data_IF_408256991229
#
_entry.id   IF_408256991229
#
_cell.length_a   1.000
_cell.length_b   1.000
_cell.length_c   1.000
_cell.angle_alpha   90.00
_cell.angle_beta   90.00
_cell.angle_gamma   90.00
#
_symmetry.space_group_name_H-M   'P 1'
#
loop_
_entity.id
_entity.type
_entity.pdbx_description
1 polymer ?
#
# COMPACT_ATOMS: atom_id res chain seq x y z
N UNK A 1 13.22 -78.70 -26.77
CA UNK A 1 13.64 -77.48 -28.04
C UNK A 1 12.33 -77.10 -28.14
N UNK A 2 12.28 -75.14 -27.23
CA UNK A 2 11.27 -73.77 -27.50
C UNK A 2 11.79 -73.40 -26.49
N UNK A 3 12.89 -72.29 -27.02
CA UNK A 3 13.09 -71.02 -26.08
C UNK A 3 12.58 -69.81 -27.30
N UNK A 4 11.45 -69.32 -26.05
CA UNK A 4 10.92 -68.40 -26.53
C UNK A 4 11.58 -66.80 -25.96
N UNK A 5 12.30 -66.18 -27.81
CA UNK A 5 12.73 -64.85 -27.08
C UNK A 5 11.69 -63.74 -26.95
N UNK A 6 11.92 -63.53 -26.03
CA UNK A 6 10.83 -61.77 -25.64
C UNK A 6 11.92 -61.01 -25.63
N UNK A 7 11.94 -59.83 -26.66
CA UNK A 7 12.17 -58.65 -26.60
C UNK A 7 11.73 -57.73 -25.69
N UNK A 8 12.20 -57.34 -24.77
CA UNK A 8 11.75 -56.08 -24.22
C UNK A 8 12.70 -54.90 -24.21
N UNK A 9 11.63 -53.75 -25.34
CA UNK A 9 12.11 -52.33 -25.51
C UNK A 9 12.45 -51.38 -24.13
N UNK A 10 13.13 -50.83 -23.84
CA UNK A 10 13.68 -50.44 -23.32
C UNK A 10 12.96 -48.84 -23.48
N UNK A 11 12.12 -48.55 -23.26
CA UNK A 11 12.10 -46.94 -24.20
C UNK A 11 12.72 -45.89 -22.91
N UNK A 12 13.24 -45.30 -23.07
CA UNK A 12 13.81 -44.43 -22.48
C UNK A 12 13.14 -43.16 -22.16
N UNK A 13 12.63 -42.31 -21.26
CA UNK A 13 12.34 -41.22 -21.20
C UNK A 13 13.48 -39.81 -20.56
N UNK A 14 14.06 -39.24 -21.37
CA UNK A 14 15.02 -38.57 -21.12
C UNK A 14 13.63 -37.31 -20.45
N UNK A 15 13.20 -37.39 -19.59
CA UNK A 15 12.90 -36.14 -19.15
C UNK A 15 14.13 -35.03 -18.81
N UNK A 16 13.55 -33.56 -19.40
CA UNK A 16 14.61 -32.76 -19.89
C UNK A 16 13.96 -32.10 -18.99
N UNK A 17 14.66 -31.71 -17.18
CA UNK A 17 14.35 -31.05 -16.43
C UNK A 17 15.28 -29.85 -16.34
N UNK A 18 14.66 -28.93 -16.50
CA UNK A 18 14.96 -26.98 -16.68
C UNK A 18 15.12 -27.13 -14.83
N UNK A 19 16.49 -26.35 -14.81
CA UNK A 19 16.74 -26.25 -13.63
C UNK A 19 15.70 -24.79 -13.44
N UNK A 20 15.08 -24.79 -12.31
CA UNK A 20 14.59 -23.55 -11.85
C UNK A 20 15.32 -22.30 -12.62
N UNK A 21 15.20 -20.71 -13.04
CA UNK A 21 15.23 -20.25 -13.51
C UNK A 21 15.37 -19.27 -12.21
N UNK A 22 16.65 -18.87 -12.61
CA UNK A 22 17.88 -18.12 -11.64
C UNK A 22 16.72 -17.09 -11.00
N UNK A 23 16.40 -16.06 -10.11
CA UNK A 23 16.06 -14.91 -10.12
C UNK A 23 17.23 -13.73 -11.06
N UNK A 24 17.10 -13.47 -11.45
CA UNK A 24 17.63 -12.14 -12.14
C UNK A 24 18.70 -11.34 -11.42
N UNK A 25 19.37 -11.05 -11.15
CA UNK A 25 20.33 -10.45 -10.48
C UNK A 25 19.48 -8.94 -9.94
N UNK A 26 19.71 -8.61 -8.56
CA UNK A 26 19.19 -7.25 -8.67
C UNK A 26 19.98 -5.81 -9.55
N UNK A 27 18.69 -5.42 -10.60
CA UNK A 27 19.97 -4.74 -11.39
C UNK A 27 20.51 -3.08 -10.72
N UNK A 28 21.47 -3.17 -10.29
CA UNK A 28 22.20 -2.01 -10.17
C UNK A 28 23.58 -2.22 -9.97
N UNK A 29 24.65 -1.18 -11.01
CA UNK A 29 25.48 -0.66 -11.27
C UNK A 29 27.08 -2.17 -10.94
N UNK A 30 27.01 -1.62 -12.23
CA UNK A 30 28.52 -1.73 -12.77
C UNK A 30 28.74 -1.38 -14.38
N UNK A 31 28.82 -0.45 -14.52
CA UNK A 31 29.72 0.73 -15.79
C UNK A 31 29.86 1.93 -15.46
N UNK A 32 29.87 2.56 -14.33
CA UNK A 32 30.43 3.68 -13.93
C UNK A 32 31.38 4.15 -13.90
N UNK A 33 32.64 3.56 -13.48
CA UNK A 33 33.34 3.48 -12.58
C UNK A 33 34.72 3.46 -13.75
N UNK A 34 34.47 3.82 -14.94
CA UNK A 34 35.96 4.25 -15.95
C UNK A 34 35.22 5.39 -16.89
N UNK A 35 35.52 6.47 -15.79
CA UNK A 35 35.25 7.64 -17.09
C UNK A 35 36.13 8.72 -16.13
N UNK A 36 37.82 9.14 -16.29
CA UNK A 36 38.27 9.24 -16.49
C UNK A 36 39.74 9.52 -17.57
N UNK A 37 39.51 11.04 -18.39
CA UNK A 37 40.23 10.91 -19.39
C UNK A 37 40.41 10.34 -20.71
N UNK A 38 39.59 10.95 -21.59
CA UNK A 38 40.23 10.99 -22.81
C UNK A 38 39.27 11.32 -24.06
N UNK A 39 39.48 12.56 -24.16
CA UNK A 39 38.91 13.60 -25.61
C UNK A 39 38.93 12.81 -26.83
N UNK A 40 38.31 13.24 -27.71
CA UNK A 40 37.85 13.23 -29.21
C UNK A 40 36.93 11.54 -29.67
N UNK A 41 36.05 11.80 -30.41
CA UNK A 41 35.62 11.70 -31.21
C UNK A 41 34.01 12.22 -31.82
N UNK A 42 33.71 13.04 -32.33
CA UNK A 42 32.94 13.47 -32.91
C UNK A 42 32.34 12.63 -34.14
N UNK A 43 31.45 11.36 -33.71
CA UNK A 43 30.36 10.98 -34.68
C UNK A 43 30.02 9.84 -34.09
N UNK A 44 28.75 9.76 -33.54
CA UNK A 44 28.08 8.82 -33.09
C UNK A 44 26.36 9.48 -33.12
N UNK A 45 25.76 9.54 -34.06
CA UNK A 45 24.01 9.70 -33.67
C UNK A 45 23.54 8.57 -32.78
N UNK A 46 22.94 9.16 -31.73
CA UNK A 46 22.44 8.38 -30.75
C UNK A 46 21.30 7.50 -31.09
N UNK A 47 21.09 6.36 -31.19
CA UNK A 47 20.38 5.26 -32.08
C UNK A 47 18.77 6.10 -30.86
N UNK A 48 17.76 5.78 -31.99
CA UNK A 48 16.14 6.54 -31.85
C UNK A 48 15.76 6.55 -30.25
N UNK A 49 15.49 7.03 -29.99
CA UNK A 49 14.24 7.99 -28.81
C UNK A 49 13.98 6.65 -27.72
N UNK A 50 14.76 6.45 -26.32
CA UNK A 50 14.20 6.19 -25.20
C UNK A 50 13.27 7.43 -24.39
N UNK A 51 11.91 6.61 -24.45
CA UNK A 51 11.28 8.13 -23.79
C UNK A 51 12.04 8.50 -22.11
N UNK A 52 11.71 9.47 -22.21
CA UNK A 52 12.60 9.88 -20.61
C UNK A 52 12.27 9.32 -19.56
N UNK A 53 13.49 8.71 -18.79
CA UNK A 53 13.40 8.12 -18.01
C UNK A 53 14.05 9.06 -16.53
N UNK A 54 13.08 10.15 -16.15
CA UNK A 54 13.50 11.10 -15.30
C UNK A 54 13.73 9.91 -13.70
N UNK A 55 14.73 9.81 -13.12
CA UNK A 55 15.44 9.37 -12.00
C UNK A 55 14.76 10.40 -10.73
N UNK A 56 14.66 9.66 -10.02
CA UNK A 56 14.39 10.40 -8.15
C UNK A 56 14.92 9.00 -7.23
N UNK A 57 15.43 9.37 -6.11
CA UNK A 57 15.16 8.26 -5.18
C UNK A 57 13.62 8.00 -4.65
N UNK A 58 13.59 7.09 -4.40
CA UNK A 58 12.11 6.86 -3.93
C UNK A 58 12.30 5.40 -2.97
N UNK A 59 11.30 5.84 -1.86
CA UNK A 59 11.12 4.50 -0.95
C UNK A 59 9.82 4.12 -1.05
N UNK A 60 9.86 2.62 -1.20
CA UNK A 60 8.88 1.71 -1.31
C UNK A 60 7.98 1.51 -0.18
N UNK A 61 8.53 1.89 0.47
CA UNK A 61 8.04 1.48 2.14
C UNK A 61 7.48 3.38 2.75
N UNK A 62 7.54 4.11 1.89
CA UNK A 62 6.89 5.36 2.43
C UNK A 62 5.55 5.13 2.98
N UNK A 63 5.52 6.21 3.63
CA UNK A 63 3.73 6.24 3.81
C UNK A 63 3.54 7.42 3.73
N UNK A 64 2.63 7.74 2.71
CA UNK A 64 1.92 8.80 2.53
C UNK A 64 1.18 9.37 3.51
N UNK A 65 0.80 11.05 3.31
CA UNK A 65 -0.28 11.48 4.25
C UNK A 65 -1.86 11.01 4.14
N UNK A 66 -2.45 11.62 4.87
CA UNK A 66 -3.97 10.95 4.27
C UNK A 66 -4.61 12.47 3.39
N UNK A 67 -4.00 13.10 3.22
CA UNK A 67 -4.62 14.72 2.48
C UNK A 67 -5.64 15.12 3.20
N UNK A 68 -5.91 15.33 4.32
CA UNK A 68 -6.83 15.86 5.39
C UNK A 68 -5.83 16.84 6.19
N UNK A 69 -7.09 18.20 5.16
CA UNK A 69 -6.40 19.45 5.67
C UNK A 69 -7.24 20.61 6.48
N UNK A 70 -8.49 19.86 6.79
CA UNK A 70 -9.15 20.71 7.96
C UNK A 70 -9.60 19.92 9.07
N UNK A 71 -9.17 20.15 10.42
CA UNK A 71 -9.79 19.98 11.50
C UNK A 71 -11.36 20.15 11.65
N UNK A 72 -11.54 19.19 12.69
CA UNK A 72 -13.01 18.96 13.34
C UNK A 72 -13.28 18.54 14.67
N UNK A 73 -13.84 19.77 15.13
CA UNK A 73 -13.94 19.32 16.66
C UNK A 73 -14.99 17.79 16.85
N UNK A 74 -14.27 17.55 18.22
CA UNK A 74 -15.02 16.23 19.01
C UNK A 74 -16.40 16.69 20.02
N UNK A 75 -16.89 18.10 19.57
CA UNK A 75 -17.77 17.87 20.32
C UNK A 75 -19.05 17.73 18.53
N UNK A 76 -20.26 16.76 19.56
CA UNK A 76 -20.91 16.03 18.19
C UNK A 76 -21.90 16.72 17.07
N UNK A 77 -21.12 18.10 16.84
CA UNK A 77 -21.72 18.44 15.71
C UNK A 77 -20.96 18.38 14.62
N UNK A 78 -19.46 17.69 14.81
CA UNK A 78 -18.43 17.73 13.53
C UNK A 78 -17.86 18.83 12.63
N UNK A 79 -17.84 20.34 13.71
CA UNK A 79 -18.09 21.26 13.51
C UNK A 79 -16.40 21.10 12.87
N UNK A 80 -16.21 22.28 11.75
CA UNK A 80 -14.80 22.38 11.14
C UNK A 80 -14.46 23.58 11.85
N UNK A 81 -12.91 23.41 12.65
CA UNK A 81 -12.55 24.11 13.77
C UNK A 81 -10.97 24.44 12.69
N UNK A 82 -10.58 25.97 13.44
CA UNK A 82 -9.03 25.68 13.31
C UNK A 82 -7.90 24.76 13.41
N UNK A 83 -7.21 24.43 12.81
CA UNK A 83 -5.87 23.18 12.98
C UNK A 83 -5.51 24.05 14.22
N UNK A 84 -5.10 23.92 15.43
CA UNK A 84 -4.00 24.85 16.38
C UNK A 84 -3.24 24.37 16.81
N UNK A 85 -2.47 22.82 16.30
CA UNK A 85 -1.87 22.16 17.08
C UNK A 85 -2.42 20.96 17.69
N UNK A 86 -3.60 20.76 17.60
CA UNK A 86 -4.65 19.71 18.96
C UNK A 86 -4.08 18.15 18.49
N UNK A 87 -3.20 17.52 17.81
CA UNK A 87 -2.96 16.60 17.27
C UNK A 87 -4.09 15.90 16.59
N UNK A 88 -5.08 16.36 15.24
CA UNK A 88 -5.42 16.16 14.77
C UNK A 88 -4.84 15.66 12.96
N UNK A 89 -5.02 14.99 12.51
CA UNK A 89 -3.85 14.66 11.20
C UNK A 89 -3.56 15.78 10.29
N UNK A 90 -4.88 16.94 10.15
CA UNK A 90 -4.49 17.85 9.59
C UNK A 90 -3.95 19.08 10.25
N UNK A 91 -3.10 18.81 11.67
CA UNK A 91 -2.17 19.76 12.10
C UNK A 91 -1.00 19.04 11.33
N UNK A 92 -0.53 17.84 10.71
CA UNK A 92 0.60 17.38 10.12
C UNK A 92 0.64 17.27 8.59
N UNK A 93 0.54 18.49 8.21
CA UNK A 93 0.23 18.03 6.85
C UNK A 93 1.55 17.88 6.09
N UNK A 94 1.22 16.79 4.64
CA UNK A 94 2.30 16.18 4.47
C UNK A 94 3.18 15.54 5.32
N UNK A 95 2.67 14.49 6.93
CA UNK A 95 3.45 14.16 7.71
C UNK A 95 2.64 12.17 7.31
N UNK A 96 3.65 11.41 7.18
CA UNK A 96 5.50 11.26 7.36
C UNK A 96 5.62 12.28 6.10
N UNK A 97 5.26 11.59 5.19
CA UNK A 97 5.26 12.10 3.39
C UNK A 97 4.43 12.91 2.66
N UNK A 98 4.42 14.21 2.09
CA UNK A 98 3.58 14.29 0.89
C UNK A 98 2.77 13.35 0.17
N UNK A 99 1.51 13.47 -0.53
CA UNK A 99 1.80 12.77 -1.77
C UNK A 99 1.89 13.19 -2.53
N UNK A 100 2.54 12.43 -3.60
CA UNK A 100 2.87 12.87 -4.84
C UNK A 100 2.55 11.77 -5.60
N UNK A 101 2.02 12.71 -7.23
CA UNK A 101 1.50 11.33 -8.19
C UNK A 101 1.93 12.50 -9.77
N UNK A 102 2.45 11.65 -10.73
CA UNK A 102 2.77 12.66 -11.90
C UNK A 102 1.69 11.60 -13.10
N UNK A 103 0.80 12.14 -13.99
CA UNK A 103 0.05 11.68 -14.48
C UNK A 103 -1.17 12.11 -14.57
N UNK A 104 -1.99 11.37 -16.01
CA UNK A 104 -1.85 10.49 -16.27
C UNK A 104 -0.66 10.61 -17.29
N UNK A 105 -0.02 10.26 -17.53
CA UNK A 105 1.21 10.34 -18.62
C UNK A 105 1.14 9.46 -19.46
N UNK A 106 0.96 9.95 -20.72
CA UNK A 106 1.40 8.87 -22.23
C UNK A 106 2.27 8.28 -22.66
N UNK A 107 2.59 6.75 -23.00
CA UNK A 107 3.86 6.49 -23.30
C UNK A 107 4.26 6.51 -24.20
N UNK A 108 5.12 7.17 -25.10
CA UNK A 108 5.87 7.69 -26.21
C UNK A 108 5.67 6.41 -27.69
N UNK A 109 5.69 5.64 -26.99
CA UNK A 109 5.52 4.32 -28.04
C UNK A 109 4.30 3.85 -28.39
N UNK A 110 3.57 3.82 -27.14
CA UNK A 110 2.03 3.22 -27.06
C UNK A 110 1.21 4.48 -26.69
N UNK A 111 0.62 5.06 -27.61
CA UNK A 111 -0.83 6.67 -27.08
C UNK A 111 -1.47 6.05 -26.59
N UNK A 112 -1.60 4.66 -26.31
CA UNK A 112 -3.33 4.28 -25.67
C UNK A 112 -2.81 4.33 -24.38
N UNK A 113 -1.40 4.05 -23.97
CA UNK A 113 -1.09 3.56 -22.85
C UNK A 113 -0.68 4.80 -21.83
N UNK A 114 -1.34 4.83 -20.93
CA UNK A 114 -1.60 6.03 -19.82
C UNK A 114 -0.98 5.45 -17.91
N UNK A 115 -0.02 6.01 -18.05
CA UNK A 115 0.66 5.60 -16.23
C UNK A 115 0.49 7.08 -15.71
N UNK A 116 0.64 6.73 -14.02
CA UNK A 116 0.92 7.73 -13.02
C UNK A 116 1.52 7.02 -12.45
N UNK A 117 2.58 7.86 -12.44
CA UNK A 117 4.32 7.40 -11.50
C UNK A 117 3.61 7.84 -9.76
N UNK A 118 3.64 6.85 -9.09
CA UNK A 118 3.83 7.41 -7.63
C UNK A 118 5.06 7.77 -7.02
N UNK A 119 5.19 9.24 -7.15
CA UNK A 119 6.82 9.32 -7.16
C UNK A 119 7.44 9.57 -5.24
N UNK A 120 6.19 8.73 -4.61
CA UNK A 120 7.27 8.46 -3.36
C UNK A 120 7.22 6.72 -3.42
N UNK A 121 6.69 6.03 -3.39
CA UNK A 121 7.30 4.80 -3.52
C UNK A 121 8.08 4.26 -4.98
N UNK A 122 7.66 4.62 -5.77
CA UNK A 122 8.30 4.46 -7.26
C UNK A 122 7.72 3.71 -8.02
N UNK A 123 6.10 3.38 -7.71
CA UNK A 123 5.59 2.29 -8.50
C UNK A 123 5.32 3.47 -9.66
N UNK A 124 4.66 2.53 -10.75
CA UNK A 124 4.10 3.07 -11.93
C UNK A 124 2.91 2.10 -11.83
N UNK A 125 1.59 3.06 -11.67
CA UNK A 125 0.47 2.84 -11.80
C UNK A 125 -0.37 2.72 -13.28
N UNK A 126 -1.29 1.92 -13.70
CA UNK A 126 -2.21 2.37 -14.79
C UNK A 126 -2.75 2.92 -14.16
N UNK A 127 -3.00 4.07 -14.78
CA UNK A 127 -3.93 5.40 -14.49
C UNK A 127 -5.54 4.97 -14.64
N UNK A 128 -5.93 4.33 -15.50
CA UNK A 128 -7.33 3.84 -15.28
C UNK A 128 -7.30 2.93 -14.81
N UNK A 129 -8.69 2.14 -14.25
CA UNK A 129 -9.17 1.23 -14.25
C UNK A 129 -8.66 -0.19 -15.26
N UNK A 130 -8.82 -1.37 -14.88
CA UNK A 130 -8.49 -2.39 -16.16
C UNK A 130 -9.88 -2.25 -16.53
N UNK A 131 -9.44 -2.19 -18.00
CA UNK A 131 -10.50 -2.50 -18.93
C UNK A 131 -10.74 -1.13 -19.34
N UNK A 132 -9.67 -0.08 -19.01
CA UNK A 132 -10.17 1.19 -19.91
C UNK A 132 -8.85 2.10 -20.25
N UNK A 133 -8.97 3.22 -20.94
CA UNK A 133 -7.71 3.92 -21.26
C UNK A 133 -7.90 4.79 -21.39
N UNK A 134 -6.73 5.95 -22.24
CA UNK A 134 -6.99 7.60 -22.53
C UNK A 134 -6.57 8.33 -21.41
N UNK A 135 -6.46 9.77 -21.75
CA UNK A 135 -5.88 10.73 -20.77
C UNK A 135 -6.83 10.98 -19.82
N UNK A 136 -8.27 11.04 -19.94
CA UNK A 136 -9.30 10.63 -18.81
C UNK A 136 -9.93 9.74 -18.53
N UNK A 137 -9.60 7.92 -19.03
CA UNK A 137 -9.96 7.10 -18.87
C UNK A 137 -11.28 6.61 -19.48
N UNK A 138 -11.59 7.29 -20.29
CA UNK A 138 -13.13 7.61 -21.31
C UNK A 138 -13.41 6.64 -22.00
N UNK A 139 -11.93 5.88 -22.53
CA UNK A 139 -12.12 4.79 -23.18
C UNK A 139 -12.36 3.30 -22.82
N UNK A 140 -12.80 2.16 -23.02
CA UNK A 140 -13.23 1.11 -22.89
C UNK A 140 -14.66 1.33 -21.48
N UNK A 141 -14.76 0.48 -20.82
CA UNK A 141 -15.81 0.34 -19.51
C UNK A 141 -14.51 -0.84 -18.32
N UNK A 142 -14.44 -0.59 -17.56
CA UNK A 142 -13.75 -1.19 -16.45
C UNK A 142 -14.34 -2.88 -16.73
N UNK A 143 -13.28 -3.60 -16.32
CA UNK A 143 -12.91 -4.85 -16.40
C UNK A 143 -13.51 -5.60 -14.96
N UNK A 144 -14.57 -5.81 -14.38
CA UNK A 144 -14.36 -6.19 -12.96
C UNK A 144 -14.54 -7.88 -13.60
N UNK A 145 -13.62 -9.27 -12.44
CA UNK A 145 -13.11 -9.88 -12.99
C UNK A 145 -12.92 -11.01 -11.02
N UNK A 146 -13.48 -11.92 -11.12
CA UNK A 146 -13.19 -12.40 -9.48
C UNK A 146 -11.55 -12.58 -9.29
N UNK A 147 -11.26 -12.46 -8.36
CA UNK A 147 -9.56 -12.58 -7.47
C UNK A 147 -9.11 -13.95 -8.58
N UNK A 148 -9.60 -15.44 -8.42
CA UNK A 148 -9.17 -16.39 -8.68
C UNK A 148 -8.75 -16.64 -10.34
N UNK A 149 -9.64 -15.72 -10.72
CA UNK A 149 -9.52 -15.32 -12.48
C UNK A 149 -8.35 -14.38 -12.46
N UNK A 150 -8.41 -13.48 -11.75
CA UNK A 150 -7.52 -12.21 -11.66
C UNK A 150 -6.26 -12.90 -11.36
N UNK A 151 -5.83 -13.57 -10.55
CA UNK A 151 -4.52 -13.92 -9.75
C UNK A 151 -4.06 -14.90 -11.14
N UNK A 152 -4.96 -15.92 -11.68
CA UNK A 152 -4.48 -16.90 -12.93
C UNK A 152 -4.25 -15.95 -14.24
N UNK A 153 -4.50 -14.90 -14.29
CA UNK A 153 -3.59 -14.30 -15.60
C UNK A 153 -4.80 -14.32 -16.38
N UNK A 154 -6.06 -14.76 -16.25
CA UNK A 154 -6.71 -14.78 -17.45
C UNK A 154 -7.44 -13.29 -17.85
N UNK A 155 -8.15 -13.18 -19.31
CA UNK A 155 -8.47 -11.52 -19.44
C UNK A 155 -9.20 -11.00 -18.47
N UNK A 156 -8.90 -10.18 -18.73
CA UNK A 156 -9.34 -8.75 -17.56
C UNK A 156 -8.18 -8.74 -16.79
N UNK A 157 -6.95 -9.46 -16.72
CA UNK A 157 -6.21 -9.66 -15.52
C UNK A 157 -5.29 -8.53 -15.71
N UNK A 158 -4.15 -8.04 -14.31
CA UNK A 158 -3.42 -7.49 -14.31
C UNK A 158 -2.11 -7.90 -14.90
N UNK A 159 -1.97 -9.24 -15.63
CA UNK A 159 -1.20 -10.19 -16.11
C UNK A 159 -1.09 -9.87 -17.61
N UNK A 160 -2.75 -9.85 -17.92
CA UNK A 160 -2.35 -9.27 -19.71
C UNK A 160 -1.98 -8.02 -20.30
N UNK A 161 -1.75 -7.21 -18.94
CA UNK A 161 -1.30 -5.90 -19.63
C UNK A 161 0.30 -6.04 -19.91
N UNK A 162 1.11 -7.47 -18.99
CA UNK A 162 2.44 -8.05 -19.68
C UNK A 162 2.88 -8.66 -20.76
N UNK A 163 1.68 -9.19 -21.59
CA UNK A 163 1.38 -9.62 -22.94
C UNK A 163 1.21 -8.36 -24.31
N UNK A 164 1.02 -7.19 -23.73
CA UNK A 164 0.51 -6.21 -24.84
C UNK A 164 1.74 -5.64 -25.43
N UNK A 165 1.38 -4.96 -26.62
CA UNK A 165 2.21 -4.63 -27.41
C UNK A 165 3.49 -5.31 -28.04
N UNK A 166 2.91 -6.39 -28.73
CA UNK A 166 3.85 -7.27 -28.93
C UNK A 166 5.24 -8.54 -28.12
N UNK A 167 4.17 -8.02 -26.46
CA UNK A 167 5.20 -8.72 -25.67
C UNK A 167 6.50 -8.09 -25.29
N UNK A 168 6.01 -6.59 -25.42
CA UNK A 168 6.91 -5.08 -24.64
C UNK A 168 6.01 -5.02 -23.61
N UNK A 169 4.73 -5.39 -23.29
CA UNK A 169 3.82 -5.14 -22.23
C UNK A 169 3.82 -3.57 -22.04
N UNK A 170 2.01 -3.35 -21.38
CA UNK A 170 1.94 -1.90 -21.72
C UNK A 170 2.81 -0.94 -20.60
N UNK A 171 3.02 0.17 -21.47
CA UNK A 171 3.98 1.25 -21.27
C UNK A 171 5.52 0.42 -21.16
N UNK A 172 5.92 -0.37 -22.28
CA UNK A 172 7.06 -0.89 -22.18
C UNK A 172 7.36 -1.32 -20.76
N UNK A 173 6.35 -1.84 -20.11
CA UNK A 173 6.60 -2.79 -19.15
C UNK A 173 6.06 -3.78 -18.51
N UNK A 174 6.77 -5.04 -18.38
CA UNK A 174 5.99 -6.47 -18.72
C UNK A 174 6.10 -6.92 -17.10
N UNK A 175 5.88 -6.19 -15.71
CA UNK A 175 5.98 -6.72 -14.56
C UNK A 175 4.42 -5.92 -13.53
N UNK A 176 3.31 -5.92 -14.57
CA UNK A 176 2.35 -5.11 -13.53
C UNK A 176 1.08 -6.62 -13.48
N UNK A 177 0.75 -5.83 -12.26
CA UNK A 177 0.40 -6.99 -11.37
C UNK A 177 -0.89 -6.44 -10.45
N UNK A 178 -1.33 -7.37 -9.67
CA UNK A 178 -2.91 -6.55 -8.58
C UNK A 178 -1.62 -5.93 -7.66
N UNK A 179 -2.04 -5.10 -6.63
CA UNK A 179 -1.38 -4.06 -5.89
C UNK A 179 -1.64 -4.98 -4.07
N UNK A 180 -0.54 -5.01 -3.32
CA UNK A 180 -0.84 -5.33 -1.81
C UNK A 180 -2.20 -4.39 -1.67
N UNK A 181 -2.72 -4.89 -0.54
CA UNK A 181 -3.44 -3.93 0.21
C UNK A 181 -2.75 -2.73 0.58
N UNK A 182 -1.45 -2.16 0.75
CA UNK A 182 -0.95 -1.23 1.48
C UNK A 182 -0.37 -0.61 0.37
N UNK A 183 0.11 -1.34 -0.78
CA UNK A 183 0.41 -0.42 -2.08
C UNK A 183 -1.23 0.18 -2.60
N UNK A 184 -2.29 -0.47 -2.78
CA UNK A 184 -3.55 0.07 -3.18
C UNK A 184 -4.20 1.57 -1.87
N UNK A 185 -3.69 1.48 -0.68
CA UNK A 185 -4.39 2.21 0.36
C UNK A 185 -3.55 3.46 0.03
N UNK A 186 -2.14 3.11 -0.61
CA UNK A 186 -1.11 5.00 -0.86
C UNK A 186 -1.96 4.92 -1.55
N UNK A 187 -2.66 4.94 -2.35
CA UNK A 187 -4.03 5.78 -3.37
C UNK A 187 -5.02 6.69 -2.35
N UNK A 188 -5.31 6.07 -1.36
CA UNK A 188 -6.75 6.82 -0.72
C UNK A 188 -6.00 8.42 -0.69
N UNK A 189 -7.00 9.45 -0.51
CA UNK A 189 -7.15 10.52 -0.63
C UNK A 189 -8.17 10.69 0.43
N UNK A 190 -8.12 10.79 1.67
CA UNK A 190 -9.33 10.64 2.48
C UNK A 190 -10.09 11.53 2.86
N UNK A 191 -10.05 12.88 2.05
CA UNK A 191 -11.05 13.47 1.85
C UNK A 191 -11.52 14.27 -0.09
N UNK A 192 -11.02 13.67 -0.33
CA UNK A 192 -11.50 13.71 -1.97
C UNK A 192 -12.71 13.02 -2.16
N UNK A 193 -13.53 13.09 -3.36
CA UNK A 193 -14.72 12.62 -3.76
C UNK A 193 -14.74 12.47 -5.28
N UNK A 194 -14.20 11.04 -5.64
CA UNK A 194 -13.73 10.11 -5.04
C UNK A 194 -13.12 10.55 -4.33
N UNK A 195 -12.31 9.65 -3.40
CA UNK A 195 -11.14 9.55 -1.99
C UNK A 195 -9.76 8.83 -2.49
N UNK A 196 -9.50 9.51 -3.98
CA UNK A 196 -8.24 9.53 -4.53
C UNK A 196 -8.00 10.49 -5.38
N UNK A 197 -6.42 10.61 -5.82
CA UNK A 197 -5.88 11.75 -6.37
C UNK A 197 -6.12 12.07 -7.92
N UNK A 198 -6.49 13.35 -8.20
CA UNK A 198 -6.75 13.86 -9.42
C UNK A 198 -6.21 12.99 -10.49
N UNK A 199 -5.02 12.53 -10.64
CA UNK A 199 -4.23 11.96 -11.56
C UNK A 199 -4.69 10.85 -11.92
N UNK A 200 -5.72 10.05 -10.99
CA UNK A 200 -5.99 8.92 -11.85
C UNK A 200 -8.04 9.30 -12.37
N UNK A 201 -8.04 9.52 -13.09
CA UNK A 201 -9.50 10.20 -13.77
C UNK A 201 -9.88 8.86 -13.68
N UNK A 202 -11.55 9.79 -13.77
CA UNK A 202 -12.54 8.67 -13.88
C UNK A 202 -12.63 7.45 -13.08
N UNK A 203 -11.81 7.15 -12.10
CA UNK A 203 -11.94 6.27 -10.66
C UNK A 203 -13.66 5.82 -10.30
N UNK A 204 -13.74 4.65 -10.79
CA UNK A 204 -14.89 4.66 -10.22
C UNK A 204 -15.50 3.82 -9.07
N UNK A 205 -16.10 5.25 -8.70
CA UNK A 205 -16.38 5.16 -6.84
C UNK A 205 -18.26 4.49 -6.80
N UNK A 206 -18.02 3.79 -5.78
CA UNK A 206 -19.30 2.52 -5.33
C UNK A 206 -19.14 1.44 -5.56
N UNK A 207 -17.78 0.76 -6.06
CA UNK A 207 -16.83 -0.44 -6.07
C UNK A 207 -15.85 -0.70 -5.55
N UNK A 208 -15.74 -1.76 -5.12
CA UNK A 208 -14.37 -2.31 -4.35
C UNK A 208 -13.16 -2.65 -5.72
N UNK A 209 -11.95 -2.32 -5.35
CA UNK A 209 -10.59 -2.71 -6.59
C UNK A 209 -9.73 -4.35 -5.87
N UNK A 210 -9.51 -5.23 -5.95
CA UNK A 210 -9.12 -6.07 -5.72
C UNK A 210 -7.64 -5.59 -5.08
N UNK A 211 -7.33 -6.11 -4.05
CA UNK A 211 -5.93 -5.95 -3.59
C UNK A 211 -5.27 -7.81 -3.72
N UNK A 212 -4.21 -7.90 -4.10
CA UNK A 212 -3.27 -9.22 -3.60
C UNK A 212 -3.02 -10.21 -2.38
N UNK A 213 -3.56 -8.84 -1.38
CA UNK A 213 -3.43 -9.54 0.26
C UNK A 213 -4.52 -10.42 0.26
N UNK A 214 -4.45 -11.82 0.66
CA UNK A 214 -5.19 -12.86 1.33
C UNK A 214 -5.63 -12.43 2.75
N UNK A 215 -6.68 -12.52 3.00
CA UNK A 215 -7.52 -12.26 4.71
C UNK A 215 -7.13 -13.71 5.18
N UNK A 216 -5.82 -13.76 6.05
CA UNK A 216 -5.79 -14.42 6.83
C UNK A 216 -6.70 -15.44 7.43
N UNK A 217 -7.56 -14.30 8.35
CA UNK A 217 -8.79 -15.05 8.78
C UNK A 217 -10.37 -14.93 8.43
N UNK A 218 -10.19 -15.26 7.08
CA UNK A 218 -10.95 -15.76 6.37
C UNK A 218 -9.99 -16.35 4.88
N UNK A 219 -10.20 -17.43 4.92
CA UNK A 219 -9.48 -18.38 4.26
C UNK A 219 -10.77 -18.37 2.78
N UNK A 220 -10.00 -17.80 1.64
CA UNK A 220 -11.09 -17.73 0.48
C UNK A 220 -11.28 -16.45 0.40
N UNK A 221 -10.90 -15.05 0.76
CA UNK A 221 -11.31 -13.86 0.85
C UNK A 221 -10.16 -13.34 0.44
N UNK A 222 -10.09 -12.13 -0.42
CA UNK A 222 -8.69 -10.97 0.01
C UNK A 222 -9.48 -10.20 0.58
N UNK A 223 -8.34 -8.66 0.58
CA UNK A 223 -8.59 -7.27 0.69
C UNK A 223 -8.81 -6.52 -0.02
N UNK A 224 -9.98 -5.80 0.18
CA UNK A 224 -10.45 -4.62 -1.56
C UNK A 224 -10.33 -3.87 -0.99
N UNK A 225 -10.61 -2.36 -1.36
CA UNK A 225 -10.31 -0.88 -1.22
C UNK A 225 -11.45 -0.35 -2.05
N UNK A 226 -12.22 0.05 -1.20
CA UNK A 226 -13.12 0.98 -2.13
C UNK A 226 -12.69 3.02 -1.33
N UNK A 227 -12.93 3.85 -2.90
CA UNK A 227 -12.92 4.78 -2.74
C UNK A 227 -14.05 6.07 -2.70
N UNK A 228 -14.74 5.21 -2.54
CA UNK A 228 -16.08 6.05 -2.06
C UNK A 228 -16.49 6.47 -0.52
N UNK A 229 -17.09 8.04 0.04
CA UNK A 229 -17.26 8.27 1.15
C UNK A 229 -17.97 8.15 2.03
N UNK A 230 -18.71 7.10 1.65
CA UNK A 230 -19.68 6.21 2.58
C UNK A 230 -19.43 4.77 3.28
N UNK A 231 -18.36 4.19 2.21
CA UNK A 231 -17.97 2.63 2.47
C UNK A 231 -16.29 3.08 2.55
N UNK A 232 -15.33 4.37 2.66
CA UNK A 232 -13.93 4.36 2.40
C UNK A 232 -13.60 3.49 3.72
N UNK A 233 -12.14 2.65 2.66
CA UNK A 233 -11.38 1.54 3.68
C UNK A 233 -10.95 0.45 2.90
N UNK A 234 -10.71 -0.60 3.54
CA UNK A 234 -10.30 -1.74 3.20
C UNK A 234 -11.41 -2.66 3.80
N UNK A 235 -11.86 -3.99 3.17
CA UNK A 235 -12.46 -4.42 3.48
C UNK A 235 -12.15 -6.20 2.98
N UNK A 236 -12.67 -7.03 4.44
CA UNK A 236 -12.61 -8.33 3.60
C UNK A 236 -13.51 -8.61 2.12
N UNK A 237 -12.88 -9.56 1.31
CA UNK A 237 -14.25 -9.74 0.24
C UNK A 237 -14.11 -11.37 -0.33
N UNK A 238 -15.01 -11.76 -0.46
CA UNK A 238 -14.76 -13.25 -1.22
C UNK A 238 -14.45 -13.48 -2.20
N UNK A 239 -13.21 -14.28 -2.73
CA UNK A 239 -12.49 -14.55 -3.91
C UNK A 239 -13.54 -14.52 -5.28
N UNK A 240 -14.55 -14.95 -4.92
CA UNK A 240 -15.77 -15.93 -6.00
C UNK A 240 -16.47 -14.03 -6.40
N UNK A 241 -16.46 -13.29 -5.94
CA UNK A 241 -16.95 -11.80 -6.13
C UNK A 241 -15.92 -10.98 -7.32
N UNK A 242 -17.39 -10.34 -8.33
CA UNK A 242 -16.90 -9.75 -9.64
C UNK A 242 -16.12 -8.17 -8.92
N UNK A 243 -15.14 -7.67 -8.93
CA UNK A 243 -14.49 -6.59 -8.55
C UNK A 243 -13.95 -6.18 -9.39
N UNK A 244 -13.40 -5.03 -9.81
CA UNK A 244 -12.41 -4.16 -10.38
C UNK A 244 -11.27 -4.25 -10.13
N UNK A 245 -10.01 -3.87 -11.20
CA UNK A 245 -8.33 -4.04 -10.47
C UNK A 245 -8.34 -2.56 -10.81
N UNK A 246 -7.19 -2.32 -10.62
CA UNK A 246 -6.15 -0.83 -10.72
C UNK A 246 -4.91 -1.67 -10.29
N UNK A 247 -3.91 -1.96 -11.65
CA UNK A 247 -2.83 -2.75 -12.03
C UNK A 247 -1.79 -1.48 -11.73
N UNK A 248 -0.81 -1.96 -10.68
CA UNK A 248 1.08 -1.72 -10.35
C UNK A 248 1.57 -2.78 -11.25
N UNK A 249 2.70 -1.84 -11.38
CA UNK A 249 4.59 -1.94 -11.50
C UNK A 249 4.98 -1.27 -10.80
N UNK A 250 6.39 -2.21 -10.31
CA UNK A 250 7.42 -1.25 -9.77
C UNK A 250 7.81 -2.51 -8.52
N UNK A 251 8.57 -2.03 -7.95
CA UNK A 251 9.74 -3.21 -7.05
C UNK A 251 8.53 -3.24 -5.49
N UNK A 252 8.32 -4.49 -5.13
CA UNK A 252 7.26 -4.45 -3.77
C UNK A 252 8.06 -3.61 -2.44
N UNK A 253 7.26 -3.60 -1.29
CA UNK A 253 7.20 -3.39 0.19
C UNK A 253 8.33 -4.42 0.11
N UNK A 254 9.12 -3.83 1.01
CA UNK A 254 10.30 -4.81 1.63
C UNK A 254 9.47 -5.38 2.82
N UNK A 255 10.12 -6.29 3.59
CA UNK A 255 9.90 -6.91 4.76
C UNK A 255 9.89 -6.06 5.90
N UNK A 256 9.08 -5.99 6.84
CA UNK A 256 9.28 -5.23 8.39
C UNK A 256 10.62 -5.16 8.66
N UNK A 257 11.21 -3.92 8.66
CA UNK A 257 12.46 -3.35 9.54
C UNK A 257 12.51 -2.78 11.12
N UNK A 258 11.84 -3.91 11.77
CA UNK A 258 11.52 -3.18 13.31
C UNK A 258 12.72 -3.56 14.04
N UNK A 259 12.93 -2.50 15.59
CA UNK A 259 14.05 -2.20 16.02
C UNK A 259 13.39 -2.16 17.43
N UNK A 260 13.28 -3.17 18.27
CA UNK A 260 13.24 -2.72 19.60
C UNK A 260 14.21 -2.11 20.28
N UNK A 261 14.03 -0.81 20.83
CA UNK A 261 15.03 -0.16 21.53
C UNK A 261 15.13 -0.11 22.63
N UNK A 262 14.43 -0.77 23.63
CA UNK A 262 14.76 -1.83 24.97
C UNK A 262 14.36 -0.57 26.23
N UNK A 263 14.05 0.69 25.35
CA UNK A 263 13.48 1.75 26.05
C UNK A 263 11.73 2.03 26.62
N UNK A 264 11.44 0.47 25.95
CA UNK A 264 9.42 0.92 25.10
C UNK A 264 9.43 1.58 24.28
N UNK A 265 10.23 1.43 23.27
CA UNK A 265 10.24 2.30 21.76
C UNK A 265 10.25 0.86 20.72
N UNK A 266 9.41 1.32 19.75
CA UNK A 266 10.00 0.33 18.25
C UNK A 266 10.32 1.35 17.34
N UNK A 267 11.86 1.01 16.79
CA UNK A 267 11.94 1.60 15.09
C UNK A 267 11.56 0.98 14.49
N UNK A 268 10.95 1.40 13.51
CA UNK A 268 10.70 1.43 12.48
C UNK A 268 11.69 1.49 10.73
N UNK A 269 12.82 1.40 10.65
CA UNK A 269 13.87 1.32 9.53
C UNK A 269 12.84 1.65 7.90
N UNK A 270 12.40 1.32 7.83
CA UNK A 270 11.56 1.17 6.39
C UNK A 270 10.96 2.95 6.34
N UNK A 271 9.85 2.75 7.50
CA UNK A 271 9.37 4.43 7.36
C UNK A 271 10.18 5.35 8.16
N UNK A 272 11.21 5.22 8.76
CA UNK A 272 11.87 6.31 9.79
C UNK A 272 10.88 6.53 10.92
N UNK A 273 9.95 6.10 11.29
CA UNK A 273 9.51 6.32 12.40
C UNK A 273 9.71 5.40 13.82
N UNK A 274 8.95 6.12 14.69
CA UNK A 274 9.13 5.59 16.15
C UNK A 274 7.87 5.40 16.42
N UNK A 275 7.35 3.85 16.99
CA UNK A 275 6.28 3.78 18.13
C UNK A 275 6.44 3.51 19.42
N UNK A 276 5.64 4.02 20.07
CA UNK A 276 5.63 3.20 21.63
C UNK A 276 5.37 1.78 21.23
N UNK A 277 6.35 0.96 22.26
CA UNK A 277 5.90 -0.47 21.66
C UNK A 277 4.67 -1.03 22.87
N UNK A 278 3.99 -0.15 23.30
CA UNK A 278 2.80 -0.95 24.48
C UNK A 278 1.77 -0.01 23.63
N UNK A 279 0.31 -0.16 23.96
CA UNK A 279 -1.13 0.05 24.20
C UNK A 279 -1.01 1.25 25.18
N UNK A 280 -1.72 2.35 25.11
CA UNK A 280 -2.12 3.51 26.03
C UNK A 280 -2.55 2.42 27.56
N UNK A 281 -1.77 2.66 28.72
CA UNK A 281 -2.65 1.81 30.11
C UNK A 281 -1.56 0.33 29.83
N UNK A 282 -0.53 -0.27 29.43
CA UNK A 282 0.07 -1.32 29.59
C UNK A 282 1.52 -1.08 29.67
N UNK A 283 2.24 -1.71 30.23
CA UNK A 283 3.78 -1.61 30.57
C UNK A 283 4.63 -2.45 29.94
N UNK A 284 6.22 -1.91 29.30
CA UNK A 284 7.01 -2.61 29.18
C UNK A 284 7.32 -3.47 30.28
N UNK A 285 8.34 -4.18 29.54
CA UNK A 285 9.04 -4.69 28.03
C UNK A 285 7.75 -5.69 27.50
N UNK A 286 6.74 -6.26 27.96
CA UNK A 286 6.11 -7.11 27.65
C UNK A 286 4.37 -6.26 27.02
N UNK A 287 4.50 -5.55 27.34
CA UNK A 287 2.85 -4.65 27.43
C UNK A 287 2.05 -5.58 28.23
N UNK A 288 2.44 -5.52 29.50
CA UNK A 288 1.43 -6.16 30.21
C UNK A 288 -0.01 -5.01 31.00
N UNK A 289 -0.56 -5.43 31.50
CA UNK A 289 -1.96 -4.75 32.26
C UNK A 289 -3.10 -4.38 31.10
N UNK A 290 -3.46 -3.97 31.55
CA UNK A 290 -4.82 -3.09 30.67
C UNK A 290 -4.82 -2.42 29.51
N UNK A 291 -5.39 -2.12 28.71
CA UNK A 291 -5.23 -1.05 28.05
C UNK A 291 -6.23 -0.02 28.27
N UNK A 292 -5.49 1.26 28.33
CA UNK A 292 -6.96 2.49 28.67
C UNK A 292 -7.56 2.77 27.15
N UNK A 293 -8.98 2.75 27.80
CA UNK A 293 -9.82 2.56 26.44
C UNK A 293 -10.43 4.25 26.52
N UNK A 294 -9.85 4.93 25.22
CA UNK A 294 -10.14 6.49 25.53
C UNK A 294 -11.16 6.68 23.84
N UNK A 295 -12.05 8.11 24.54
CA UNK A 295 -12.34 9.07 23.46
C UNK A 295 -11.32 9.43 22.55
N UNK A 296 -11.96 10.05 21.51
CA UNK A 296 -10.52 10.25 20.34
C UNK A 296 -10.24 11.73 20.63
N UNK A 297 -10.55 12.29 21.76
CA UNK A 297 -10.09 13.95 22.37
C UNK A 297 -9.07 13.33 23.11
N UNK A 298 -9.12 12.21 24.19
CA UNK A 298 -8.39 11.57 25.16
C UNK A 298 -7.12 11.07 24.45
N UNK A 299 -7.46 10.49 23.44
CA UNK A 299 -6.61 9.85 22.46
C UNK A 299 -5.33 10.61 22.26
N UNK A 300 -5.86 11.41 21.58
CA UNK A 300 -5.03 12.94 20.85
C UNK A 300 -4.05 13.23 22.20
N UNK A 301 -5.21 13.81 23.16
CA UNK A 301 -4.21 14.89 24.23
C UNK A 301 -3.19 13.90 24.71
N UNK A 302 -3.26 12.05 24.92
CA UNK A 302 -2.85 11.17 25.21
C UNK A 302 -1.39 11.11 24.77
N UNK A 303 -1.56 11.64 23.30
CA UNK A 303 -0.44 11.06 22.47
C UNK A 303 0.60 12.24 22.61
N UNK A 304 -0.04 13.85 22.53
CA UNK A 304 0.12 15.26 22.34
C UNK A 304 1.10 15.68 23.27
N UNK A 305 0.54 15.47 24.71
CA UNK A 305 0.88 15.22 25.99
C UNK A 305 2.72 14.42 26.30
N UNK A 306 2.36 13.20 25.79
CA UNK A 306 3.49 12.34 26.34
C UNK A 306 4.74 12.62 26.06
N UNK A 307 5.85 12.56 27.46
CA UNK A 307 7.15 12.80 27.69
C UNK A 307 7.89 11.51 27.46
N UNK A 308 7.27 10.36 26.73
CA UNK A 308 7.74 8.93 27.08
C UNK A 308 8.63 8.74 26.37
N UNK A 309 9.78 7.98 26.34
CA UNK A 309 11.17 7.48 26.09
C UNK A 309 12.01 9.42 26.06
N UNK A 310 11.66 10.33 26.86
CA UNK A 310 12.30 11.47 26.52
C UNK A 310 12.18 12.50 25.47
N UNK A 311 10.89 11.90 24.96
CA UNK A 311 10.58 12.62 23.57
C UNK A 311 9.02 13.49 23.82
N UNK A 312 9.09 14.66 23.25
CA UNK A 312 7.29 15.49 23.90
C UNK A 312 6.94 15.62 22.42
N UNK A 313 7.04 15.08 21.07
CA UNK A 313 6.73 14.85 19.91
C UNK A 313 5.97 13.91 19.52
N UNK A 314 5.50 12.89 20.60
CA UNK A 314 4.26 12.18 20.00
C UNK A 314 2.96 12.47 19.86
N UNK A 315 2.11 11.61 18.43
CA UNK A 315 1.18 12.02 17.79
C UNK A 315 0.19 10.64 17.75
N UNK A 316 -0.77 10.75 17.73
CA UNK A 316 -1.87 10.01 17.56
C UNK A 316 -1.49 9.43 15.77
N UNK A 317 -1.33 8.13 15.13
CA UNK A 317 -1.03 7.74 14.07
C UNK A 317 -2.30 8.17 12.77
N UNK A 318 -2.01 8.24 11.79
CA UNK A 318 -3.32 8.08 10.71
C UNK A 318 -2.95 6.55 9.99
N UNK A 319 -4.33 6.58 9.63
CA UNK A 319 -4.76 5.41 8.96
C UNK A 319 -3.28 4.77 8.01
N UNK A 320 -2.63 5.01 7.37
CA UNK A 320 -1.52 4.52 6.77
C UNK A 320 -0.84 4.14 7.34
N UNK A 321 -0.04 5.17 8.44
CA UNK A 321 0.95 4.59 9.62
C UNK A 321 0.30 3.16 10.62
N UNK A 322 -0.83 3.05 10.90
CA UNK A 322 -1.22 1.93 11.54
C UNK A 322 -1.33 0.91 10.54
N UNK A 323 -1.47 0.55 9.06
CA UNK A 323 -1.47 -0.21 8.12
C UNK A 323 0.06 -0.53 8.13
N UNK A 324 0.86 0.58 8.58
CA UNK A 324 2.12 0.44 8.15
C UNK A 324 2.78 -1.26 8.87
N UNK A 325 1.92 -0.68 10.10
CA UNK A 325 2.58 -1.85 11.22
C UNK A 325 1.79 -3.35 11.12
N UNK A 326 0.83 -3.19 10.72
CA UNK A 326 -0.11 -4.59 10.53
C UNK A 326 0.69 -5.36 9.37
N UNK A 327 0.08 -6.45 9.97
CA UNK A 327 1.05 -7.74 9.84
C UNK A 327 0.10 -8.71 9.43
N UNK A 328 -0.33 -8.89 7.65
CA UNK A 328 -1.48 -9.99 6.77
C UNK A 328 -0.60 -11.04 7.36
N UNK A 329 0.35 -11.72 7.59
CA UNK A 329 0.98 -13.07 7.78
C UNK A 329 0.45 -13.78 8.61
N UNK A 330 -0.05 -13.08 9.48
CA UNK A 330 -0.67 -13.34 11.05
C UNK A 330 -1.39 -14.69 10.95
N UNK A 331 -1.41 -15.80 11.06
CA UNK A 331 -2.29 -16.87 10.99
C UNK A 331 -3.53 -16.37 11.63
N UNK A 332 -3.71 -15.77 13.04
CA UNK A 332 -4.65 -15.48 13.81
C UNK A 332 -3.98 -14.17 14.28
N UNK A 333 -5.68 -13.53 15.22
CA UNK A 333 -5.95 -12.23 15.36
C UNK A 333 -4.93 -11.81 16.64
N UNK A 334 -4.08 -11.15 16.98
CA UNK A 334 -4.43 -9.70 16.12
C UNK A 334 -3.28 -9.45 14.95
N UNK A 335 -3.69 -9.04 13.88
CA UNK A 335 -2.71 -8.58 12.65
C UNK A 335 -2.22 -7.74 12.61
N UNK A 336 -1.35 -7.84 13.35
CA UNK A 336 0.02 -7.08 13.62
C UNK A 336 1.77 -7.79 14.30
N UNK A 337 2.49 -6.99 13.84
CA UNK A 337 3.92 -7.70 13.92
C UNK A 337 4.05 -8.16 15.37
N UNK A 338 4.48 -9.08 15.49
CA UNK A 338 4.90 -9.67 17.49
C UNK A 338 5.71 -8.35 17.59
N UNK A 339 6.65 -7.89 17.58
CA UNK A 339 6.96 -6.96 18.56
C UNK A 339 6.40 -6.19 19.10
N UNK A 340 5.15 -6.02 18.70
CA UNK A 340 3.75 -5.10 19.16
C UNK A 340 2.89 -5.57 19.86
N UNK A 341 3.20 -6.58 21.28
CA UNK A 341 2.60 -7.67 22.16
C UNK A 341 1.41 -6.79 22.39
N UNK A 342 0.15 -7.44 22.96
CA UNK A 342 -0.90 -6.92 23.61
C UNK A 342 -1.53 -6.04 22.95
N UNK A 343 -2.08 -6.13 21.50
CA UNK A 343 -2.23 -4.71 20.77
C UNK A 343 -3.97 -5.04 20.28
N UNK A 344 -4.76 -4.80 21.90
CA UNK A 344 -6.21 -5.14 21.63
C UNK A 344 -6.93 -4.47 20.60
N UNK A 345 -8.25 -5.43 19.63
CA UNK A 345 -8.97 -4.63 19.20
C UNK A 345 -8.45 -3.14 17.85
N UNK A 346 -9.41 -2.44 17.98
CA UNK A 346 -9.53 -1.00 17.20
C UNK A 346 -8.44 0.03 17.98
N UNK A 347 -8.16 0.61 16.82
CA UNK A 347 -7.27 1.48 17.55
C UNK A 347 -7.75 3.08 16.78
N UNK A 348 -7.36 4.19 17.85
CA UNK A 348 -7.76 5.16 17.33
C UNK A 348 -7.11 5.98 15.86
N UNK A 349 -7.59 6.69 14.79
CA UNK A 349 -6.61 7.18 14.19
C UNK A 349 -6.37 8.45 14.43
N UNK A 350 -5.57 9.72 13.93
CA UNK A 350 -6.00 11.26 14.02
C UNK A 350 -6.46 11.52 12.97
N UNK A 351 -7.13 10.96 11.68
CA UNK A 351 -8.54 11.47 10.76
C UNK A 351 -9.38 11.06 10.85
N UNK A 352 -10.14 12.58 10.86
CA UNK A 352 -11.33 12.72 10.81
C UNK A 352 -12.09 11.74 9.87
N UNK A 353 -13.31 11.19 10.01
CA UNK A 353 -13.76 10.55 9.02
C UNK A 353 -14.51 11.07 8.20
N UNK A 354 -14.53 11.58 6.64
CA UNK A 354 -14.96 12.71 6.08
C UNK A 354 -15.90 12.70 5.79
N UNK A 355 -17.05 11.56 5.42
CA UNK A 355 -18.70 11.32 5.49
C UNK A 355 -18.99 11.54 6.24
N UNK A 356 -19.14 11.53 7.80
CA UNK A 356 -19.24 11.61 9.22
C UNK A 356 -18.44 12.52 10.43
N UNK A 357 -18.52 13.86 10.43
CA UNK A 357 -17.23 14.42 10.78
C UNK A 357 -17.43 14.02 11.93
N UNK A 358 -18.36 14.05 13.00
CA UNK A 358 -18.84 13.69 14.45
C UNK A 358 -18.15 11.92 14.19
N UNK A 359 -17.36 11.40 13.56
CA UNK A 359 -16.44 10.31 13.60
C UNK A 359 -15.05 10.10 13.29
N UNK A 360 -14.48 9.49 13.43
CA UNK A 360 -12.79 9.44 13.22
C UNK A 360 -12.75 8.01 12.63
N UNK A 361 -11.58 7.84 11.58
CA UNK A 361 -11.07 6.32 11.58
C UNK A 361 -10.28 5.54 12.28
N UNK A 362 -10.48 4.62 12.32
CA UNK A 362 -10.03 3.53 13.35
C UNK A 362 -9.17 2.37 12.25
N UNK A 363 -8.42 1.77 12.88
CA UNK A 363 -8.03 0.15 12.30
C UNK A 363 -7.71 -0.36 13.38
N UNK A 364 -8.12 -1.55 12.75
CA UNK A 364 -8.56 -2.86 13.60
C UNK A 364 -8.12 -4.03 13.58
N UNK A 365 -7.17 -4.45 14.53
CA UNK A 365 -5.86 -5.57 13.97
C UNK A 365 -6.89 -6.90 14.36
N UNK A 366 -7.69 -6.70 14.91
CA UNK A 366 -8.83 -8.32 15.39
C UNK A 366 -9.00 -8.61 13.73
N UNK A 367 -9.57 -7.79 13.07
CA UNK A 367 -10.45 -8.13 11.45
C UNK A 367 -9.02 -7.17 10.43
N UNK A 368 -7.50 -7.30 10.53
CA UNK A 368 -7.20 -6.03 9.60
C UNK A 368 -7.65 -5.19 8.66
N UNK A 369 -8.96 -4.36 9.21
CA UNK A 369 -9.54 -3.27 8.22
C UNK A 369 -10.26 -2.19 8.60
N UNK A 370 -10.25 -1.37 7.70
CA UNK A 370 -10.38 0.73 8.44
C UNK A 370 -11.74 0.49 8.60
N UNK A 371 -12.39 1.44 10.07
CA UNK A 371 -13.69 1.47 9.66
C UNK A 371 -13.71 2.85 10.47
N UNK A 372 -14.73 3.49 10.71
CA UNK A 372 -14.73 4.60 11.55
C UNK A 372 -15.34 4.08 12.91
N UNK A 373 -15.75 5.34 14.19
CA UNK A 373 -16.66 5.41 15.04
C UNK A 373 -17.22 6.88 15.12
N UNK A 374 -17.80 6.88 16.48
CA UNK A 374 -17.98 8.22 16.75
C UNK A 374 -16.85 8.07 17.87
N UNK A 375 -16.78 9.82 17.65
CA UNK A 375 -15.44 10.44 18.32
C UNK A 375 -15.59 10.04 19.85
N UNK A 376 -16.98 9.99 20.39
CA UNK A 376 -17.03 9.70 21.91
C UNK A 376 -16.84 8.51 22.26
N UNK A 377 -16.65 7.30 21.64
CA UNK A 377 -16.45 5.86 21.53
C UNK A 377 -15.11 5.76 21.78
N UNK A 378 -15.02 4.98 23.02
CA UNK A 378 -13.56 4.14 23.63
C UNK A 378 -12.78 3.44 22.87
N UNK A 379 -11.50 3.47 22.33
CA UNK A 379 -11.10 2.77 22.14
C UNK A 379 -9.18 3.04 22.30
N UNK A 380 -8.79 1.60 22.03
CA UNK A 380 -7.19 1.91 21.90
C UNK A 380 -6.33 3.05 21.51
N UNK A 381 -5.07 3.05 21.93
CA UNK A 381 -4.39 4.22 21.49
C UNK A 381 -2.84 3.64 21.91
N UNK A 382 -2.57 4.17 20.29
CA UNK A 382 -0.53 3.72 20.23
C UNK A 382 0.00 5.01 19.54
N UNK A 383 0.53 5.62 20.24
CA UNK A 383 1.88 6.74 19.79
C UNK A 383 2.86 6.76 18.76
N UNK A 384 2.83 7.29 18.01
CA UNK A 384 3.97 7.10 16.95
C UNK A 384 4.90 8.71 16.89
N UNK A 385 5.82 8.51 16.39
CA UNK A 385 6.61 9.90 16.50
C UNK A 385 7.76 9.88 15.31
N UNK A 386 8.12 10.99 14.50
CA UNK A 386 9.49 10.94 13.57
C UNK A 386 10.52 10.43 14.06
N UNK A 387 11.16 9.08 13.61
CA UNK A 387 12.84 8.73 14.67
C UNK A 387 13.36 9.19 14.38
#
# INVERSE_FOLDING_TARGET
MRFILIFLTMLQFVFCVKPPDKPDPPYVVLQYLNGQNSSQNQNNQPPAEECPTGFSNFNANAISDTGQVNCYGGGGGGVSIPCAANGEDADYNNVPNARSFVGPTQYCKYPTDYTTLDTLHGLTWKSCAQGQSGSNCGIGVPTAITWTAANAGLPGSCTELNTLNAGKGYAGKTNWRIPTVRELASLLHYTNNPHIDGQFPNTFSGVSYWSNTIDPLNLGNNFVIRFDAPNLGFYSNLQGSIINLRCVSGNTISPFAFVDNGDGTVTDSNTNLLWMKCVDGTAAPGCAGAANLLDWNGARNTCEFSNFAGRNNWRLPNPNELLSIADYTQPLAPLIHPIFPNSPGSHWTSTTFDNIKTGALLFDFTSGQLGWNDKSSSLSVRCVTAN
#
